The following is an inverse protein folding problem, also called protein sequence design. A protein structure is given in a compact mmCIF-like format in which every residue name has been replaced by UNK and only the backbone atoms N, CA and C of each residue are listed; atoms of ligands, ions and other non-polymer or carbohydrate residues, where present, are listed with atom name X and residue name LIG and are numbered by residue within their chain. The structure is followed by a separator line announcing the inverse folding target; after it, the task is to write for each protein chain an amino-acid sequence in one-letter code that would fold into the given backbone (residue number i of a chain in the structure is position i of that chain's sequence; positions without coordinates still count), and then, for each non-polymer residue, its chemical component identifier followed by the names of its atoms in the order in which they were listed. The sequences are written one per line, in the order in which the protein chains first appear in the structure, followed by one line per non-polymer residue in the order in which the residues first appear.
data_IF_736308797090
#
_entry.id   IF_736308797090
#
_cell.length_a   1.000
_cell.length_b   1.000
_cell.length_c   1.000
_cell.angle_alpha   90.00
_cell.angle_beta   90.00
_cell.angle_gamma   90.00
#
_symmetry.space_group_name_H-M   'P 1'
#
loop_
_entity.id
_entity.type
_entity.pdbx_description
1 polymer ?
#
# COMPACT_ATOMS: atom_id res chain seq x y z
N UNK A 1 -13.06 23.42 12.25
CA UNK A 1 -13.18 21.51 12.60
C UNK A 1 -13.29 21.58 11.06
N UNK A 2 -14.53 21.59 9.93
CA UNK A 2 -14.28 21.07 8.85
C UNK A 2 -13.22 20.85 8.25
N UNK A 3 -12.22 21.63 7.94
CA UNK A 3 -11.09 21.03 7.48
C UNK A 3 -10.27 20.17 8.16
N UNK A 4 -10.07 19.57 9.18
CA UNK A 4 -9.14 18.35 9.98
C UNK A 4 -10.04 17.22 9.15
N UNK A 5 -11.22 17.04 9.06
CA UNK A 5 -12.46 15.95 8.77
C UNK A 5 -11.94 15.92 7.65
N UNK A 6 -11.77 16.95 6.56
CA UNK A 6 -11.84 16.62 5.54
C UNK A 6 -10.15 16.03 4.98
N UNK A 7 -9.34 16.60 5.40
CA UNK A 7 -7.89 15.95 5.15
C UNK A 7 -8.15 14.06 5.90
N UNK A 8 -8.82 14.28 6.86
CA UNK A 8 -8.73 12.60 7.20
C UNK A 8 -9.58 12.03 6.08
N UNK A 9 -10.37 12.25 5.74
CA UNK A 9 -11.20 11.66 4.69
C UNK A 9 -10.30 11.76 3.52
N UNK A 10 -9.39 11.97 2.87
CA UNK A 10 -8.00 12.41 1.73
C UNK A 10 -7.39 11.15 2.63
N UNK A 11 -6.92 11.05 3.94
CA UNK A 11 -6.11 9.83 4.03
C UNK A 11 -6.65 8.48 3.99
N UNK A 12 -7.85 8.72 3.90
CA UNK A 12 -8.53 7.39 4.59
C UNK A 12 -8.69 6.82 2.91
N UNK A 13 -9.35 7.71 1.54
CA UNK A 13 -9.31 7.55 0.52
C UNK A 13 -8.27 7.44 -0.21
N UNK A 14 -6.86 7.75 0.33
CA UNK A 14 -5.35 7.08 0.10
C UNK A 14 -5.48 5.69 0.59
N UNK A 15 -5.68 5.83 1.41
CA UNK A 15 -4.93 4.19 2.37
C UNK A 15 -6.06 2.99 1.51
N UNK A 16 -7.11 3.13 1.24
CA UNK A 16 -8.09 2.89 0.19
C UNK A 16 -7.65 2.10 -0.90
N UNK A 17 -6.99 3.38 -1.68
CA UNK A 17 -6.23 4.33 -3.36
C UNK A 17 -5.11 2.68 -3.33
N UNK A 18 -4.07 2.81 -2.20
CA UNK A 18 -3.00 2.54 -2.26
C UNK A 18 -3.13 0.71 -1.64
N UNK A 19 -4.20 0.48 -1.06
CA UNK A 19 -4.44 -1.21 -0.68
C UNK A 19 -4.91 -1.96 -1.94
N UNK A 20 -6.03 -0.91 -2.36
CA UNK A 20 -6.79 -1.22 -4.64
C UNK A 20 -5.15 -1.85 -5.29
N UNK A 21 -4.52 -0.61 -5.32
CA UNK A 21 -3.31 -0.94 -6.35
C UNK A 21 -2.38 -1.99 -6.12
N UNK A 22 -1.52 -2.39 -4.63
CA UNK A 22 -0.95 -3.56 -4.04
C UNK A 22 -1.84 -4.61 -4.11
N UNK A 23 -3.26 -4.62 -3.64
CA UNK A 23 -3.81 -5.71 -3.60
C UNK A 23 -4.05 -5.97 -5.77
N UNK A 24 -4.71 -5.49 -6.53
CA UNK A 24 -4.33 -5.49 -7.88
C UNK A 24 -2.97 -5.70 -8.46
N UNK A 25 -1.59 -5.30 -7.84
CA UNK A 25 -0.35 -6.07 -8.41
C UNK A 25 -0.29 -7.07 -8.15
N UNK A 26 -0.60 -7.29 -7.16
CA UNK A 26 -0.13 -9.08 -6.08
C UNK A 26 -0.83 -9.97 -6.58
N UNK A 27 -2.13 -9.62 -7.14
CA UNK A 27 -2.86 -10.16 -8.01
C UNK A 27 -2.08 -10.86 -9.17
N UNK A 28 -1.99 -9.89 -10.05
CA UNK A 28 -1.03 -10.01 -11.28
C UNK A 28 -0.11 -10.91 -11.01
N UNK A 29 1.04 -10.47 -9.94
CA UNK A 29 2.27 -10.86 -9.93
C UNK A 29 1.84 -12.66 -9.37
N UNK A 30 0.76 -12.59 -9.05
CA UNK A 30 0.59 -14.27 -8.15
C UNK A 30 0.03 -15.22 -9.53
N UNK A 31 -0.64 -14.57 -10.42
CA UNK A 31 -1.21 -15.11 -11.92
C UNK A 31 -0.12 -15.33 -12.47
N UNK A 32 0.79 -14.47 -13.40
CA UNK A 32 2.45 -14.66 -13.80
C UNK A 32 2.98 -15.86 -12.79
N UNK A 33 3.19 -15.84 -11.87
CA UNK A 33 3.99 -17.12 -11.14
C UNK A 33 3.56 -18.11 -11.18
N UNK A 34 1.84 -18.25 -11.19
CA UNK A 34 1.17 -19.51 -11.28
C UNK A 34 1.20 -20.08 -12.84
N UNK A 35 1.25 -19.50 -13.75
CA UNK A 35 1.76 -19.77 -14.87
C UNK A 35 3.46 -19.86 -15.45
N UNK A 36 4.51 -19.46 -14.63
CA UNK A 36 5.75 -19.54 -14.77
C UNK A 36 5.97 -21.16 -13.91
N UNK A 37 5.38 -22.09 -13.27
CA UNK A 37 5.22 -23.27 -12.36
C UNK A 37 4.24 -24.12 -13.37
N UNK A 38 3.62 -24.23 -14.64
CA UNK A 38 2.74 -25.02 -15.11
C UNK A 38 1.89 -25.37 -14.66
N UNK A 39 0.82 -24.12 -13.60
CA UNK A 39 -0.16 -24.59 -13.15
C UNK A 39 -1.40 -24.01 -13.99
N UNK A 40 -2.43 -24.67 -14.31
CA UNK A 40 -3.44 -23.76 -15.11
C UNK A 40 -3.87 -22.77 -14.48
N UNK A 41 -3.86 -21.95 -15.28
CA UNK A 41 -4.64 -20.85 -15.05
C UNK A 41 -6.05 -20.81 -15.52
N UNK A 42 -7.05 -21.56 -15.20
CA UNK A 42 -8.27 -21.36 -15.34
C UNK A 42 -8.76 -19.79 -14.65
N UNK A 43 -10.30 -19.52 -15.37
CA UNK A 43 -11.09 -18.59 -15.09
C UNK A 43 -11.23 -18.81 -13.48
N UNK A 44 -11.68 -20.20 -12.90
CA UNK A 44 -11.64 -20.07 -11.41
C UNK A 44 -10.10 -19.79 -10.46
N UNK A 45 -9.29 -20.09 -11.03
CA UNK A 45 -7.68 -19.63 -10.33
C UNK A 45 -7.83 -18.01 -10.42
N UNK A 46 -8.12 -17.50 -11.20
CA UNK A 46 -8.36 -16.22 -11.59
C UNK A 46 -9.54 -15.43 -10.12
N UNK A 47 -10.41 -15.73 -10.18
CA UNK A 47 -11.73 -15.71 -9.36
C UNK A 47 -11.05 -15.65 -8.15
N UNK A 48 -10.39 -16.99 -7.72
CA UNK A 48 -10.04 -17.77 -6.15
C UNK A 48 -8.80 -16.77 -6.17
N UNK A 49 -8.05 -16.02 -6.76
CA UNK A 49 -6.92 -15.38 -6.55
C UNK A 49 -6.99 -13.75 -5.94
N UNK A 50 -8.01 -13.79 -6.72
CA UNK A 50 -8.86 -12.26 -6.88
C UNK A 50 -9.31 -12.55 -5.48
N UNK A 51 -10.13 -13.15 -5.11
CA UNK A 51 -10.94 -13.38 -3.64
C UNK A 51 -10.47 -13.15 -2.80
N UNK A 52 -8.76 -14.10 -2.75
CA UNK A 52 -7.34 -14.43 -1.74
C UNK A 52 -6.88 -12.99 -1.24
N UNK A 53 -6.71 -12.31 -2.37
CA UNK A 53 -5.49 -11.41 -2.39
C UNK A 53 -6.69 -9.98 -2.27
N UNK A 54 -7.88 -9.64 -2.70
CA UNK A 54 -8.46 -8.78 -2.32
C UNK A 54 -9.41 -9.30 -1.15
N UNK A 55 -9.98 -10.02 -0.97
CA UNK A 55 -11.20 -10.36 0.55
C UNK A 55 -10.41 -10.68 1.34
N UNK A 56 -9.36 -12.13 1.29
CA UNK A 56 -8.47 -12.58 2.55
C UNK A 56 -7.75 -11.47 2.41
N UNK A 57 -6.96 -10.92 2.08
CA UNK A 57 -5.70 -10.13 2.23
C UNK A 57 -6.32 -8.74 2.73
N UNK A 58 -7.00 -7.79 2.52
CA UNK A 58 -7.69 -6.74 2.67
C UNK A 58 -9.07 -6.89 3.62
N UNK A 59 -9.34 -7.92 4.09
CA UNK A 59 -10.64 -8.33 5.05
C UNK A 59 -10.28 -9.16 6.07
N UNK A 60 -9.38 -10.34 5.80
CA UNK A 60 -9.19 -11.11 7.33
C UNK A 60 -8.07 -10.17 8.00
N UNK A 61 -8.91 -10.33 9.13
CA UNK A 61 -8.21 -10.18 10.43
C UNK A 61 -6.77 -10.31 10.52
N UNK A 62 -5.48 -9.97 10.86
CA UNK A 62 -4.31 -10.43 11.37
C UNK A 62 -4.83 -11.89 12.26
N UNK A 63 -3.72 -12.84 12.42
CA UNK A 63 -3.98 -13.74 13.26
C UNK A 63 -3.54 -12.92 14.91
N UNK A 64 -4.01 -13.42 16.02
CA UNK A 64 -3.79 -12.73 17.38
C UNK A 64 -2.63 -12.87 17.94
N UNK A 65 -1.46 -11.76 18.29
CA UNK A 65 -2.15 -10.84 18.61
C UNK A 65 -2.92 -9.53 18.21
N UNK A 66 -2.74 -9.75 16.78
CA UNK A 66 -3.22 -7.96 16.50
C UNK A 66 -4.70 -7.69 16.74
N UNK A 67 -5.48 -6.69 15.93
CA UNK A 67 -6.72 -6.08 16.71
C UNK A 67 -7.54 -7.28 15.16
N UNK A 68 -8.75 -7.56 14.87
CA UNK A 68 -9.14 -7.78 13.82
C UNK A 68 -9.58 -6.80 12.64
N UNK A 69 -8.55 -6.14 12.41
CA UNK A 69 -8.42 -5.19 11.45
C UNK A 69 -7.84 -5.90 10.27
N UNK A 70 -8.33 -5.09 8.91
CA UNK A 70 -7.84 -5.67 7.54
C UNK A 70 -6.23 -5.96 7.73
N UNK A 71 -5.53 -6.74 7.28
CA UNK A 71 -3.69 -6.79 7.41
C UNK A 71 -3.49 -5.48 6.74
N UNK A 72 -3.90 -5.68 5.39
CA UNK A 72 -2.86 -4.73 4.07
C UNK A 72 -2.86 -3.47 4.67
N UNK A 73 -4.41 -3.17 4.22
CA UNK A 73 -5.01 -1.91 4.95
C UNK A 73 -4.01 -0.87 6.26
N UNK A 74 -4.46 -1.81 7.53
CA UNK A 74 -3.52 -1.21 8.64
C UNK A 74 -2.02 -0.73 8.76
N UNK A 75 -1.76 -1.89 8.16
CA UNK A 75 -0.36 -2.03 8.06
C UNK A 75 0.45 -0.64 7.13
N UNK A 76 -0.52 -0.54 5.88
CA UNK A 76 -0.08 1.18 4.92
C UNK A 76 -0.71 1.85 5.96
N UNK A 77 -1.67 1.60 6.78
CA UNK A 77 -2.48 3.19 7.33
C UNK A 77 -1.53 3.80 8.71
N UNK A 78 -0.35 2.43 9.14
CA UNK A 78 0.18 3.04 10.58
C UNK A 78 1.79 4.04 9.59
N UNK A 79 1.93 2.77 8.47
CA UNK A 79 3.07 3.33 7.98
C UNK A 79 3.03 4.82 7.38
N UNK A 80 1.78 5.01 6.58
CA UNK A 80 1.63 6.65 6.05
C UNK A 80 1.57 7.37 7.11
N UNK A 81 0.81 7.37 8.42
CA UNK A 81 0.31 7.60 9.36
C UNK A 81 1.94 8.08 9.99
N UNK A 82 3.09 7.54 10.10
CA UNK A 82 3.92 7.75 10.50
C UNK A 82 4.52 8.54 9.74
N UNK A 83 5.35 8.00 7.89
CA UNK A 83 5.67 8.87 7.23
C UNK A 83 5.21 10.39 6.92
N UNK A 84 3.92 10.66 6.79
CA UNK A 84 3.66 11.33 6.36
C UNK A 84 3.11 12.73 7.64
N UNK A 85 3.49 11.71 9.16
CA UNK A 85 4.23 12.69 9.94
C UNK A 85 5.52 13.35 9.96
N UNK A 86 6.17 12.89 9.77
CA UNK A 86 7.70 13.09 9.37
C UNK A 86 7.75 14.06 8.43
N UNK A 87 7.04 14.00 7.29
CA UNK A 87 6.87 14.54 6.04
C UNK A 87 6.48 15.66 6.42
N UNK A 88 5.22 16.18 7.09
CA UNK A 88 4.70 16.95 7.80
C UNK A 88 5.51 18.33 8.40
N UNK A 89 6.07 17.50 9.55
CA UNK A 89 7.19 17.92 10.20
C UNK A 89 8.33 18.91 8.70
N UNK A 90 8.83 18.20 8.09
CA UNK A 90 10.12 18.42 7.32
C UNK A 90 9.54 19.05 6.35
N UNK A 91 8.51 19.21 6.23
CA UNK A 91 7.80 20.51 5.30
C UNK A 91 7.83 22.10 6.07
N UNK A 92 7.68 22.08 7.20
CA UNK A 92 8.10 22.83 8.07
C UNK A 92 9.21 23.72 7.50
N UNK A 93 10.43 23.05 7.36
CA UNK A 93 12.05 23.54 7.26
C UNK A 93 12.22 23.60 5.52
N UNK A 94 12.11 22.67 5.03
CA UNK A 94 11.94 22.77 3.58
C UNK A 94 10.65 23.31 2.67
N UNK A 95 11.38 24.21 1.35
CA UNK A 95 10.34 24.74 0.92
C UNK A 95 9.76 23.63 -0.38
N UNK A 96 9.37 22.49 -0.68
CA UNK A 96 9.38 21.32 -1.69
C UNK A 96 7.35 21.65 -1.80
N UNK A 97 7.42 21.57 -2.87
CA UNK A 97 5.84 20.88 -3.55
C UNK A 97 5.19 19.84 -2.70
N UNK A 98 4.24 20.38 -2.06
CA UNK A 98 3.58 19.20 -0.99
C UNK A 98 2.92 17.96 -1.67
N UNK A 99 2.85 17.76 -3.07
CA UNK A 99 2.67 17.10 -4.25
C UNK A 99 3.80 15.77 -3.87
N UNK A 100 4.86 15.97 -4.49
CA UNK A 100 6.28 15.41 -4.20
C UNK A 100 6.36 14.84 -2.83
N UNK A 101 6.25 15.42 -1.96
CA UNK A 101 7.14 15.29 -0.69
C UNK A 101 6.22 13.78 -0.17
N UNK A 102 5.18 14.17 0.10
CA UNK A 102 4.31 12.97 0.19
C UNK A 102 3.86 11.66 -0.85
N UNK A 103 4.26 11.95 -2.07
CA UNK A 103 4.30 11.21 -2.62
C UNK A 103 5.77 10.06 -2.64
N UNK A 104 7.31 10.86 -1.99
CA UNK A 104 8.12 9.95 -1.34
C UNK A 104 7.95 9.38 -0.35
N UNK A 105 6.92 9.98 0.86
CA UNK A 105 6.47 9.45 2.00
C UNK A 105 5.97 8.33 1.71
N UNK A 106 4.85 8.24 0.70
CA UNK A 106 4.38 7.01 0.88
C UNK A 106 5.09 5.63 0.19
N UNK A 107 5.83 6.48 -1.04
CA UNK A 107 6.84 4.94 -1.71
C UNK A 107 8.24 4.69 -0.32
N UNK A 108 8.19 5.65 0.76
CA UNK A 108 9.09 4.94 1.70
C UNK A 108 8.65 3.93 2.73
N UNK A 109 7.38 4.30 2.56
CA UNK A 109 6.65 3.33 3.61
C UNK A 109 6.43 1.92 2.84
N UNK A 110 6.21 1.93 1.62
CA UNK A 110 5.90 0.78 0.58
C UNK A 110 7.54 0.01 0.53
N UNK A 111 8.55 0.78 0.49
CA UNK A 111 9.96 0.03 0.75
C UNK A 111 9.96 -0.61 2.15
N UNK A 112 9.93 0.10 3.29
CA UNK A 112 9.88 -0.47 4.57
C UNK A 112 8.70 -1.59 5.00
N UNK A 113 7.52 -1.56 3.97
CA UNK A 113 6.70 -2.61 4.31
C UNK A 113 7.37 -4.04 3.07
N UNK A 114 7.46 -3.64 1.84
CA UNK A 114 8.23 -4.86 1.29
C UNK A 114 9.88 -5.11 1.89
N UNK A 115 10.18 -4.77 2.44
CA UNK A 115 11.18 -5.63 3.40
C UNK A 115 11.50 -5.62 4.78
N UNK A 116 10.49 -4.92 5.31
CA UNK A 116 10.59 -5.43 6.68
C UNK A 116 9.23 -6.66 6.83
N UNK A 117 8.61 -6.67 5.92
CA UNK A 117 7.57 -7.96 6.20
C UNK A 117 8.28 -9.39 5.58
N UNK A 118 9.57 -9.68 5.36
CA UNK A 118 9.96 -10.44 4.69
C UNK A 118 10.73 -11.02 5.94
N UNK A 119 11.47 -9.95 6.95
CA UNK A 119 12.14 -10.24 7.98
C UNK A 119 11.52 -10.47 9.24
N UNK A 120 10.49 -10.09 9.26
CA UNK A 120 9.12 -10.41 10.38
C UNK A 120 8.79 -11.96 9.66
N UNK A 121 8.25 -12.40 9.05
CA UNK A 121 8.20 -13.26 8.09
C UNK A 121 8.83 -14.74 8.07
N UNK A 122 10.07 -14.66 8.72
CA UNK A 122 11.45 -15.47 8.31
C UNK A 122 11.20 -16.18 6.82
N UNK A 123 11.36 -15.13 6.54
CA UNK A 123 11.51 -15.15 4.71
C UNK A 123 10.41 -15.57 3.61
N UNK A 124 9.46 -15.10 4.15
CA UNK A 124 8.03 -15.50 3.67
C UNK A 124 7.70 -14.37 3.33
N UNK A 125 7.82 -14.04 1.82
CA UNK A 125 6.96 -13.10 0.76
C UNK A 125 5.39 -13.38 0.99
N UNK A 126 4.73 -12.55 1.97
CA UNK A 126 3.53 -12.26 2.02
C UNK A 126 2.40 -11.66 1.08
N UNK A 127 3.47 -10.91 0.06
CA UNK A 127 3.12 -10.25 -0.67
C UNK A 127 3.51 -11.27 -1.95
N UNK A 128 2.93 -11.79 -2.78
CA UNK A 128 3.35 -12.46 -3.99
C UNK A 128 3.54 -11.52 -4.95
N UNK A 129 3.45 -9.76 -4.94
CA UNK A 129 4.12 -9.09 -5.86
C UNK A 129 5.35 -8.85 -4.83
N UNK A 130 5.56 -9.42 -3.78
CA UNK A 130 7.20 -8.98 -3.70
C UNK A 130 8.48 -9.82 -3.92
N UNK A 131 7.52 -11.05 -3.94
CA UNK A 131 8.44 -12.11 -4.43
C UNK A 131 9.58 -11.60 -5.66
N UNK A 132 9.34 -11.21 -6.69
CA UNK A 132 10.82 -10.83 -7.56
C UNK A 132 10.87 -9.24 -7.73
N UNK A 133 12.34 -8.89 -8.20
CA UNK A 133 12.56 -7.57 -7.69
C UNK A 133 12.01 -6.39 -8.50
N UNK A 134 11.30 -6.85 -9.44
CA UNK A 134 10.38 -6.27 -10.57
C UNK A 134 8.87 -5.62 -10.12
N UNK A 135 8.67 -6.62 -8.96
CA UNK A 135 7.44 -6.94 -8.42
C UNK A 135 7.37 -5.67 -7.26
N UNK A 136 8.54 -5.18 -6.48
CA UNK A 136 8.83 -4.75 -5.71
C UNK A 136 8.94 -3.23 -5.74
N UNK A 137 9.75 -3.16 -7.11
CA UNK A 137 9.82 -1.83 -7.67
C UNK A 137 7.96 -1.57 -8.53
N UNK A 138 7.48 -1.69 -8.92
CA UNK A 138 5.86 -2.05 -8.82
C UNK A 138 5.22 -1.63 -7.59
N UNK A 139 5.15 -2.42 -6.58
CA UNK A 139 4.82 -1.92 -5.44
C UNK A 139 5.00 -0.66 -5.10
N UNK A 140 6.73 -0.07 -5.16
CA UNK A 140 6.71 1.09 -4.60
C UNK A 140 6.28 2.19 -5.87
N UNK A 141 5.82 1.86 -6.43
CA UNK A 141 5.33 2.90 -7.79
C UNK A 141 3.95 3.25 -6.94
N UNK A 142 3.36 1.77 -7.15
CA UNK A 142 1.55 2.01 -6.44
C UNK A 142 1.76 3.37 -4.90
N UNK A 143 2.65 2.89 -4.41
CA UNK A 143 2.93 4.19 -3.33
C UNK A 143 2.96 5.10 -3.23
N UNK A 144 4.47 5.30 -4.33
CA UNK A 144 4.29 6.76 -5.07
C UNK A 144 3.09 7.21 -5.58
N UNK A 145 2.08 7.13 -6.26
CA UNK A 145 0.84 7.32 -7.03
C UNK A 145 0.15 7.92 -6.14
N UNK A 146 -0.08 6.91 -5.01
CA UNK A 146 -0.78 7.11 -4.07
C UNK A 146 -0.64 8.08 -3.13
N UNK A 147 0.88 8.25 -2.46
CA UNK A 147 1.32 9.60 -2.01
C UNK A 147 0.93 10.93 -2.69
N UNK A 148 1.34 10.66 -3.76
CA UNK A 148 0.64 12.01 -4.99
C UNK A 148 -0.08 12.76 -4.42
N UNK A 149 -1.41 11.51 -4.98
CA UNK A 149 -2.83 11.55 -5.13
C UNK A 149 -3.23 12.64 -4.21
N UNK A 150 -2.70 12.15 -2.57
CA UNK A 150 -2.78 12.79 -1.52
C UNK A 150 -2.21 14.21 -1.00
N UNK A 151 -0.61 14.57 -1.85
CA UNK A 151 -0.44 15.59 -1.69
C UNK A 151 -0.91 16.49 -2.93
N UNK A 152 -1.68 16.49 -3.89
CA UNK A 152 -2.28 16.74 -4.68
C UNK A 152 -3.60 17.49 -4.39
N UNK A 153 -3.95 16.74 -3.60
CA UNK A 153 -5.56 17.25 -3.30
C UNK A 153 -5.34 17.70 -1.90
N UNK A 154 -4.55 17.74 -0.68
CA UNK A 154 -3.88 18.80 0.39
C UNK A 154 -3.71 20.04 -0.65
N UNK A 155 -2.74 20.35 -1.67
CA UNK A 155 -2.01 21.31 -2.41
C UNK A 155 -3.18 21.94 -3.16
N UNK A 156 -4.23 21.59 -3.21
CA UNK A 156 -5.50 22.06 -4.18
C UNK A 156 -6.60 22.76 -2.53
N UNK A 157 -6.58 22.00 -1.68
CA UNK A 157 -7.43 22.56 -0.19
C UNK A 157 -6.88 23.93 0.12
N UNK A 158 -5.77 24.29 -0.06
CA UNK A 158 -5.54 25.50 0.83
C UNK A 158 -5.73 26.70 -0.31
N UNK A 159 -5.96 26.59 -1.69
CA UNK A 159 -6.86 28.11 -2.27
C UNK A 159 -8.25 28.65 -1.89
#
# INVERSE_FOLDING_TARGET
MISRIIKIGFLFLTILLISFLVGAQTTLSNLIWLLSVDMPVTFTVLISSVYHDFVLMTLTSAPPPLPPLPFLPVIIAIGLVVSFGVTWIVLRWIKIQKKYAYGIAAATTLVFIVYLMPLLFFGVDMLAGARTPIGKISLIICGYLGGHFFGSRLSKGEV
#
